data_IF_005465348559
#
_entry.id   IF_005465348559
#
_cell.length_a   1.000
_cell.length_b   1.000
_cell.length_c   1.000
_cell.angle_alpha   90.00
_cell.angle_beta   90.00
_cell.angle_gamma   90.00
#
_symmetry.space_group_name_H-M   'P 1'
#
loop_
_entity.id
_entity.type
_entity.pdbx_description
1 polymer ?
#
# COMPACT_ATOMS: atom_id res chain seq x y z
N UNK A 1 4.04 5.66 -17.90
CA UNK A 1 2.89 6.29 -16.46
C UNK A 1 1.76 5.45 -16.39
N UNK A 2 1.23 4.62 -15.46
CA UNK A 2 0.01 3.47 -15.41
C UNK A 2 -0.73 4.48 -14.32
N UNK A 3 -2.05 4.77 -14.37
CA UNK A 3 -2.24 4.85 -13.20
C UNK A 3 -3.58 3.66 -12.55
N UNK A 4 -3.44 3.30 -11.06
CA UNK A 4 -3.76 2.03 -11.02
C UNK A 4 -4.58 2.53 -9.65
N UNK A 5 -5.27 1.90 -9.28
CA UNK A 5 -6.87 2.05 -8.52
C UNK A 5 -7.08 0.51 -7.90
N UNK A 6 -7.53 0.49 -6.29
CA UNK A 6 -7.81 -1.25 -5.94
C UNK A 6 -8.17 -0.56 -5.08
N UNK A 7 -9.83 -1.39 -4.73
CA UNK A 7 -10.45 -1.39 -3.59
C UNK A 7 -10.61 -2.76 -2.75
N UNK A 8 -10.38 -2.48 -1.47
CA UNK A 8 -10.26 -3.31 -0.38
C UNK A 8 -11.41 -2.82 0.55
N UNK A 9 -11.66 -3.69 1.57
CA UNK A 9 -12.49 -3.71 2.62
C UNK A 9 -11.63 -3.68 4.05
N UNK A 10 -12.43 -2.57 4.83
CA UNK A 10 -11.51 -2.80 6.16
C UNK A 10 -12.65 -3.33 6.83
N UNK A 11 -12.42 -4.11 8.25
CA UNK A 11 -13.62 -4.31 8.88
C UNK A 11 -13.54 -2.87 10.28
N UNK A 12 -14.70 -2.77 10.55
CA UNK A 12 -15.45 -1.74 11.11
C UNK A 12 -15.15 -1.56 12.73
N UNK A 13 -14.54 -2.22 13.28
CA UNK A 13 -13.66 -2.87 14.66
C UNK A 13 -12.61 -2.40 13.79
N UNK A 14 -11.49 -2.47 13.51
CA UNK A 14 -9.96 -1.92 12.98
C UNK A 14 -9.74 -0.94 11.78
N UNK A 15 -10.96 -0.03 11.89
CA UNK A 15 -10.73 0.79 11.27
C UNK A 15 -9.46 1.86 11.61
N UNK A 16 -10.42 2.57 13.03
CA UNK A 16 -9.25 3.38 14.00
C UNK A 16 -7.94 3.15 14.12
N UNK A 17 -7.17 1.66 14.27
CA UNK A 17 -6.09 0.79 14.21
C UNK A 17 -5.38 1.36 12.85
N UNK A 18 -6.17 0.67 11.70
CA UNK A 18 -5.83 0.61 10.75
C UNK A 18 -5.34 2.24 10.51
N UNK A 19 -6.19 3.26 10.57
CA UNK A 19 -5.75 5.00 10.15
C UNK A 19 -4.89 5.44 10.97
N UNK A 20 -4.69 4.90 12.66
CA UNK A 20 -3.26 5.61 13.50
C UNK A 20 -2.07 4.58 12.76
N UNK A 21 -1.95 3.46 12.02
CA UNK A 21 -1.37 2.95 11.74
C UNK A 21 -0.60 3.42 10.36
N UNK A 22 -1.31 3.77 9.90
CA UNK A 22 -1.00 4.71 8.46
C UNK A 22 -0.48 6.01 8.24
N UNK A 23 -1.12 6.61 9.82
CA UNK A 23 -0.20 7.82 10.17
C UNK A 23 1.41 7.73 10.37
N UNK A 24 2.07 6.84 10.67
CA UNK A 24 3.36 7.10 10.59
C UNK A 24 3.64 5.26 9.68
N UNK A 25 3.84 5.34 8.65
CA UNK A 25 4.05 4.36 7.67
C UNK A 25 5.76 4.40 7.82
N UNK A 26 5.98 2.52 8.23
CA UNK A 26 7.39 2.74 8.01
C UNK A 26 8.51 2.95 7.41
N UNK A 27 9.60 3.64 7.17
CA UNK A 27 10.34 4.17 5.91
C UNK A 27 10.87 3.45 5.17
N UNK A 28 10.64 1.92 5.63
CA UNK A 28 11.56 1.03 4.97
C UNK A 28 10.67 0.08 3.92
N UNK A 29 8.98 0.75 4.00
CA UNK A 29 7.85 -0.03 3.15
C UNK A 29 7.84 1.17 2.26
N UNK A 30 7.97 2.56 2.41
CA UNK A 30 7.95 3.17 1.79
C UNK A 30 8.98 3.32 0.85
N UNK A 31 9.95 3.30 1.32
CA UNK A 31 11.55 2.60 0.22
C UNK A 31 11.18 1.91 -0.87
N UNK A 32 11.01 0.66 -0.19
CA UNK A 32 10.44 -0.50 -1.24
C UNK A 32 9.33 -0.06 -1.91
N UNK A 33 8.30 0.73 -2.25
CA UNK A 33 7.56 0.87 -3.10
C UNK A 33 8.26 2.31 -4.01
N UNK A 34 8.99 2.69 -3.55
CA UNK A 34 9.70 3.73 -4.26
C UNK A 34 10.37 3.07 -5.38
N UNK A 35 11.56 2.13 -4.67
CA UNK A 35 11.99 0.86 -5.37
C UNK A 35 11.25 0.41 -6.82
N UNK A 36 9.92 -0.07 -6.19
CA UNK A 36 9.03 -0.45 -7.09
C UNK A 36 8.54 0.45 -8.00
N UNK A 37 9.16 1.45 -8.41
CA UNK A 37 8.45 2.54 -8.94
C UNK A 37 6.84 2.85 -8.90
N UNK A 38 6.38 2.51 -7.69
CA UNK A 38 5.31 3.05 -7.17
C UNK A 38 4.87 4.66 -6.43
N UNK A 39 4.71 5.88 -7.01
CA UNK A 39 4.43 7.25 -6.25
C UNK A 39 3.22 7.73 -6.66
N UNK A 40 2.46 8.61 -5.31
CA UNK A 40 1.61 9.30 -5.54
C UNK A 40 0.63 8.33 -4.76
N UNK A 41 1.27 7.32 -4.03
CA UNK A 41 0.41 6.85 -3.25
C UNK A 41 -0.33 7.03 -2.36
N UNK A 42 -1.71 7.21 -2.23
CA UNK A 42 -2.56 7.50 -1.31
C UNK A 42 -3.71 6.88 -1.19
N UNK A 43 -4.25 6.37 -0.15
CA UNK A 43 -5.30 5.78 0.41
C UNK A 43 -6.63 6.12 1.06
N UNK A 44 -7.64 6.37 0.66
CA UNK A 44 -8.85 7.32 1.00
C UNK A 44 -9.48 6.24 1.74
N UNK A 45 -10.84 6.57 2.63
CA UNK A 45 -11.80 5.52 2.95
C UNK A 45 -13.14 6.22 3.28
N UNK A 46 -13.90 5.45 2.40
CA UNK A 46 -15.78 5.46 2.34
C UNK A 46 -16.26 4.99 3.32
N UNK A 47 -16.59 4.96 4.69
CA UNK A 47 -17.35 3.81 5.55
C UNK A 47 -15.81 2.92 5.70
N UNK A 48 -16.46 1.59 5.02
CA UNK A 48 -15.65 0.31 5.73
C UNK A 48 -14.73 0.01 4.45
N UNK A 49 -14.88 0.78 3.09
CA UNK A 49 -14.25 0.62 2.30
C UNK A 49 -13.10 1.39 1.87
N UNK A 50 -11.71 0.91 1.10
CA UNK A 50 -10.53 1.89 1.12
C UNK A 50 -10.04 2.13 -0.03
N UNK A 51 -10.30 3.28 -0.90
CA UNK A 51 -9.97 3.39 -2.19
C UNK A 51 -8.28 3.62 -2.25
N UNK A 52 -7.56 2.48 -2.75
CA UNK A 52 -6.31 2.98 -3.30
C UNK A 52 -5.54 3.59 -4.17
N UNK A 53 -5.17 4.38 -4.26
CA UNK A 53 -4.81 5.15 -6.09
C UNK A 53 -2.95 5.13 -5.81
N UNK A 54 -2.97 4.43 -6.97
CA UNK A 54 -1.23 5.31 -7.32
C UNK A 54 -0.89 4.96 -8.42
N UNK A 55 0.45 5.82 -8.47
CA UNK A 55 0.96 5.60 -10.12
C UNK A 55 2.16 5.34 -10.38
N UNK A 56 2.01 4.60 -10.75
CA UNK A 56 3.21 3.43 -11.65
C UNK A 56 4.16 3.94 -12.86
N UNK A 57 5.54 4.41 -12.33
CA UNK A 57 6.38 5.21 -13.42
C UNK A 57 7.09 3.89 -14.21
N UNK A 58 7.42 1.97 -13.45
CA UNK A 58 8.50 1.39 -14.25
C UNK A 58 7.32 0.65 -15.61
N UNK A 59 8.56 -0.26 -16.14
CA UNK A 59 8.19 -0.55 -17.53
C UNK A 59 8.04 -2.16 -17.14
N UNK A 60 8.01 -3.17 -16.09
CA UNK A 60 7.62 -4.33 -15.96
C UNK A 60 6.58 -4.37 -14.37
N UNK A 61 5.30 -4.06 -14.66
CA UNK A 61 4.91 -3.79 -13.64
C UNK A 61 4.80 -5.06 -12.88
N UNK A 62 4.67 -6.52 -13.37
CA UNK A 62 4.65 -8.12 -12.83
C UNK A 62 5.96 -7.94 -11.44
N UNK A 63 6.88 -7.61 -12.30
CA UNK A 63 8.24 -8.21 -11.38
C UNK A 63 8.28 -6.97 -10.40
N UNK A 64 7.96 -5.45 -10.45
CA UNK A 64 7.62 -5.11 -9.33
C UNK A 64 6.88 -5.12 -8.03
N UNK A 65 5.96 -5.70 -8.32
CA UNK A 65 4.80 -6.06 -7.98
C UNK A 65 5.28 -7.08 -7.03
N UNK A 66 6.19 -7.88 -7.55
CA UNK A 66 6.69 -9.64 -6.75
C UNK A 66 7.74 -8.80 -6.01
N UNK A 67 8.52 -7.92 -6.17
CA UNK A 67 9.93 -7.38 -5.28
C UNK A 67 8.96 -6.99 -4.15
N UNK A 68 7.55 -6.11 -4.20
CA UNK A 68 7.18 -5.45 -3.16
C UNK A 68 6.74 -6.76 -2.06
N UNK A 69 6.36 -7.90 -2.69
CA UNK A 69 5.84 -8.76 -2.27
C UNK A 69 6.81 -9.58 -1.18
N UNK A 70 7.91 -9.87 -2.41
CA UNK A 70 8.99 -10.34 -1.48
C UNK A 70 10.11 -9.95 -0.26
N UNK A 71 9.44 -8.42 -0.06
CA UNK A 71 10.01 -8.09 0.79
C UNK A 71 9.65 -8.14 2.21
N UNK A 72 10.51 -8.37 3.06
CA UNK A 72 10.26 -9.01 4.42
C UNK A 72 9.99 -8.07 5.25
N UNK A 73 10.42 -6.59 5.28
CA UNK A 73 10.10 -5.51 5.88
C UNK A 73 8.27 -5.35 5.47
N UNK A 74 8.26 -5.42 4.12
CA UNK A 74 6.08 -5.18 3.59
C UNK A 74 5.77 -6.43 3.94
N UNK A 75 6.12 -7.81 3.95
CA UNK A 75 5.70 -8.69 5.01
C UNK A 75 5.34 -8.54 6.14
N UNK A 76 5.81 -7.56 7.09
CA UNK A 76 5.90 -7.84 8.59
C UNK A 76 4.55 -6.42 8.43
N UNK A 77 4.92 -5.61 8.04
CA UNK A 77 3.59 -4.48 7.56
C UNK A 77 2.61 -5.06 7.66
N UNK A 78 2.11 -5.72 6.81
CA UNK A 78 0.86 -6.53 6.28
C UNK A 78 1.14 -7.38 7.20
N UNK A 79 1.11 -8.03 7.98
CA UNK A 79 0.56 -8.32 9.49
C UNK A 79 0.06 -7.63 10.27
N UNK A 80 0.38 -6.42 10.63
CA UNK A 80 -0.87 -5.01 11.57
C UNK A 80 -1.24 -4.69 10.27
N UNK A 81 -1.39 -4.67 9.40
CA UNK A 81 -2.97 -3.78 8.60
C UNK A 81 -3.75 -4.76 7.63
N UNK A 82 -3.17 -5.68 7.93
CA UNK A 82 -4.53 -6.96 6.76
C UNK A 82 -5.53 -7.36 7.39
#
# INVERSE_FOLDING_TARGET
>A
MKRIAQVIGVKPKDIAEYERIHEEVWPTVLATLKKANVQNFSIYRYEHLLFLYMEYTGENYEADMALIAADPETQRWWKITG
#
